data_IF_762006056347
#
_entry.id   IF_762006056347
#
_cell.length_a   1.000
_cell.length_b   1.000
_cell.length_c   1.000
_cell.angle_alpha   90.00
_cell.angle_beta   90.00
_cell.angle_gamma   90.00
#
_symmetry.space_group_name_H-M   'P 1'
#
loop_
_entity.id
_entity.type
_entity.pdbx_description
1 polymer ?
#
# COMPACT_ATOMS: atom_id res chain seq x y z
N UNK A 1 23.77 32.71 52.80
CA UNK A 1 24.76 33.16 52.04
C UNK A 1 24.83 32.01 51.08
N UNK A 2 24.44 31.36 50.41
CA UNK A 2 24.63 29.74 50.27
C UNK A 2 23.93 29.39 48.92
N UNK A 3 25.12 29.14 47.91
CA UNK A 3 25.36 28.07 47.28
C UNK A 3 24.09 27.68 46.22
N UNK A 4 22.81 28.64 45.87
CA UNK A 4 21.94 28.15 45.18
C UNK A 4 21.62 29.46 44.31
N UNK A 5 22.67 30.26 43.38
CA UNK A 5 21.86 30.64 41.77
C UNK A 5 22.71 30.88 41.25
N UNK A 6 22.53 30.17 39.72
CA UNK A 6 23.23 30.51 38.61
C UNK A 6 24.40 31.05 38.37
N UNK A 7 25.76 30.18 38.58
CA UNK A 7 26.43 30.17 37.59
C UNK A 7 26.03 29.53 36.46
N UNK A 8 25.88 30.25 35.60
CA UNK A 8 25.37 29.23 34.05
C UNK A 8 26.28 28.26 33.38
N UNK A 9 25.67 27.40 33.38
CA UNK A 9 26.16 26.18 32.80
C UNK A 9 26.22 26.74 31.41
N UNK A 10 27.33 26.83 31.08
CA UNK A 10 27.99 27.31 29.56
C UNK A 10 27.27 25.86 28.97
N UNK A 11 25.79 25.76 28.53
CA UNK A 11 25.55 24.83 27.40
C UNK A 11 25.65 25.51 25.98
N UNK A 12 26.82 24.86 25.21
CA UNK A 12 27.35 25.10 23.66
C UNK A 12 26.66 24.68 23.02
N UNK A 13 25.28 24.65 22.41
CA UNK A 13 24.78 24.03 21.77
C UNK A 13 25.26 24.30 20.29
N UNK A 14 25.49 23.47 19.27
CA UNK A 14 26.53 23.45 18.52
C UNK A 14 25.21 23.64 17.00
N UNK A 15 24.61 22.29 17.09
CA UNK A 15 23.48 21.93 15.84
C UNK A 15 22.50 21.71 16.40
N UNK A 16 21.38 21.45 15.74
CA UNK A 16 20.20 20.44 15.76
C UNK A 16 20.49 19.58 15.09
N UNK A 17 19.34 18.15 15.55
CA UNK A 17 19.90 16.73 14.98
C UNK A 17 19.21 17.14 13.51
N UNK A 18 18.42 17.72 12.86
CA UNK A 18 18.14 18.43 11.92
C UNK A 18 19.17 18.58 10.77
N UNK A 19 20.00 19.91 11.51
CA UNK A 19 20.76 20.12 11.05
C UNK A 19 21.72 19.79 10.55
N UNK A 20 22.46 18.29 11.51
CA UNK A 20 23.39 17.50 11.78
C UNK A 20 22.77 16.82 10.11
N UNK A 21 21.89 16.31 10.76
CA UNK A 21 21.16 15.04 9.69
C UNK A 21 21.57 15.46 8.08
N UNK A 22 21.10 17.00 7.62
CA UNK A 22 21.24 17.13 6.86
C UNK A 22 23.25 17.19 5.64
N UNK A 23 23.62 17.52 7.22
CA UNK A 23 25.15 17.80 6.81
C UNK A 23 25.67 15.62 6.48
N UNK A 24 25.44 15.11 7.28
CA UNK A 24 25.36 13.82 7.12
C UNK A 24 24.68 13.04 5.77
N UNK A 25 24.17 13.73 5.40
CA UNK A 25 22.81 13.14 3.87
C UNK A 25 22.89 14.49 3.09
N UNK A 26 23.47 15.11 2.62
CA UNK A 26 23.31 16.36 1.62
C UNK A 26 22.81 16.19 0.28
N UNK A 27 22.52 14.92 -0.21
CA UNK A 27 21.92 14.55 -1.40
C UNK A 27 20.58 14.45 -1.58
N UNK A 28 19.74 14.84 -0.76
CA UNK A 28 17.74 14.74 -0.61
C UNK A 28 17.76 13.28 -0.25
N UNK A 29 18.57 12.72 0.49
CA UNK A 29 18.06 11.50 0.77
C UNK A 29 16.54 11.68 1.79
N UNK A 30 15.83 11.02 1.72
CA UNK A 30 14.54 10.44 2.79
C UNK A 30 15.47 10.23 4.16
N UNK A 31 15.20 10.68 4.97
CA UNK A 31 15.48 10.43 6.41
C UNK A 31 14.83 9.75 7.09
N UNK A 32 14.77 8.64 7.89
CA UNK A 32 13.87 7.86 8.75
C UNK A 32 14.50 8.10 10.39
N UNK A 33 13.74 8.57 11.04
CA UNK A 33 13.98 8.58 12.34
C UNK A 33 13.23 7.56 13.57
N UNK A 34 14.06 6.82 14.14
CA UNK A 34 13.66 5.70 14.66
C UNK A 34 14.49 5.84 16.24
N UNK A 35 13.59 5.67 17.30
CA UNK A 35 14.10 5.58 18.51
C UNK A 35 13.64 3.71 18.71
N UNK A 36 15.37 3.62 19.23
CA UNK A 36 15.38 1.55 19.13
C UNK A 36 16.02 0.96 20.55
N UNK A 37 15.12 0.21 20.98
CA UNK A 37 15.93 -0.24 22.39
C UNK A 37 16.40 -2.19 21.53
N UNK A 38 17.85 -1.82 21.93
CA UNK A 38 18.97 -2.85 21.38
C UNK A 38 18.07 -4.12 21.99
N UNK A 39 18.27 -5.37 21.30
CA UNK A 39 17.63 -6.20 21.35
C UNK A 39 19.28 -7.08 22.48
N UNK A 40 18.66 -7.93 23.49
CA UNK A 40 19.81 -8.53 24.24
C UNK A 40 21.01 -9.10 23.48
N UNK A 41 20.77 -9.62 22.34
CA UNK A 41 21.94 -10.32 21.68
C UNK A 41 22.53 -9.03 21.20
N UNK A 42 22.21 -7.97 20.45
CA UNK A 42 22.65 -7.10 20.06
C UNK A 42 23.04 -6.34 21.30
N UNK A 43 23.02 -6.00 22.01
CA UNK A 43 23.66 -5.04 23.19
C UNK A 43 24.65 -5.75 23.92
N UNK A 44 24.77 -7.02 24.08
CA UNK A 44 25.64 -8.13 24.22
C UNK A 44 27.07 -7.95 23.44
N UNK A 45 26.49 -7.83 22.58
CA UNK A 45 27.54 -7.93 20.93
C UNK A 45 28.91 -6.26 21.04
N UNK A 46 27.59 -5.35 21.44
CA UNK A 46 28.38 -4.39 21.25
C UNK A 46 28.79 -4.07 22.61
N UNK A 47 28.70 -4.20 23.86
CA UNK A 47 29.32 -4.33 25.22
C UNK A 47 30.52 -5.26 25.03
N UNK A 48 30.84 -6.43 24.04
CA UNK A 48 31.47 -7.32 23.68
C UNK A 48 32.95 -6.81 23.05
N UNK A 49 31.83 -6.64 22.01
CA UNK A 49 33.17 -5.43 20.96
C UNK A 49 34.44 -4.18 21.31
N UNK A 50 33.39 -3.34 22.54
CA UNK A 50 33.44 -2.12 22.82
C UNK A 50 34.47 -2.29 24.48
N UNK A 51 34.53 -3.37 25.08
CA UNK A 51 34.73 -3.86 26.57
C UNK A 51 34.44 -3.13 27.28
N UNK A 52 33.60 -2.44 27.40
CA UNK A 52 32.43 -1.66 28.73
C UNK A 52 31.38 -2.21 28.12
N UNK A 53 30.45 -1.31 29.39
CA UNK A 53 28.93 -1.20 29.27
C UNK A 53 28.34 -0.20 28.61
N UNK A 54 27.48 -0.19 27.75
CA UNK A 54 26.77 1.11 26.82
C UNK A 54 25.26 1.03 27.73
N UNK A 55 24.87 1.86 26.97
CA UNK A 55 23.24 2.06 27.03
C UNK A 55 22.59 1.10 26.69
N UNK A 56 21.74 1.06 26.20
CA UNK A 56 20.49 -0.09 25.73
C UNK A 56 19.79 0.65 24.29
N UNK A 57 19.48 1.84 24.56
CA UNK A 57 18.20 2.36 23.60
C UNK A 57 19.09 3.88 23.06
N UNK A 58 18.66 3.83 21.91
CA UNK A 58 19.38 4.93 20.82
C UNK A 58 18.53 5.47 19.89
N UNK A 59 18.80 6.35 19.86
CA UNK A 59 17.80 7.52 18.34
C UNK A 59 19.36 7.02 16.96
N UNK A 60 18.31 6.78 16.75
CA UNK A 60 18.93 5.90 15.02
C UNK A 60 18.23 6.89 14.07
N UNK A 61 18.99 7.18 12.63
CA UNK A 61 18.64 7.29 11.22
C UNK A 61 19.10 6.39 10.59
N UNK A 62 18.04 6.39 9.27
CA UNK A 62 18.10 5.20 7.86
C UNK A 62 17.97 6.40 7.34
N UNK A 63 19.30 7.02 6.22
CA UNK A 63 19.08 7.51 5.01
C UNK A 63 18.83 6.84 3.63
N UNK A 64 18.18 7.03 3.21
CA UNK A 64 17.44 6.22 2.10
C UNK A 64 17.59 7.19 0.23
N UNK A 65 18.22 6.36 -0.50
CA UNK A 65 17.97 6.88 -2.06
C UNK A 65 17.13 5.93 -2.68
N UNK A 66 16.80 5.89 -3.18
CA UNK A 66 15.50 5.08 -4.63
C UNK A 66 15.67 3.92 -3.91
N UNK A 67 14.79 3.84 -2.98
CA UNK A 67 14.22 2.84 -2.19
C UNK A 67 15.66 1.82 -1.45
N UNK A 68 16.93 2.17 -1.32
CA UNK A 68 18.01 1.56 -0.86
C UNK A 68 18.42 2.74 0.66
N UNK A 69 19.47 2.21 1.57
CA UNK A 69 19.72 2.68 2.20
C UNK A 69 21.13 3.08 1.82
N UNK A 70 21.47 4.96 2.15
CA UNK A 70 22.46 5.30 1.39
C UNK A 70 22.87 5.86 2.59
N UNK A 71 22.51 5.87 3.98
CA UNK A 71 23.65 5.64 5.02
C UNK A 71 23.00 6.03 6.24
N UNK A 72 23.10 5.81 7.30
CA UNK A 72 23.15 5.55 8.86
C UNK A 72 23.63 6.44 9.70
N UNK A 73 22.90 7.36 10.80
CA UNK A 73 23.64 7.24 11.85
C UNK A 73 22.98 7.50 13.22
N UNK A 74 23.61 7.94 14.36
CA UNK A 74 23.14 7.78 15.60
C UNK A 74 23.37 8.66 16.61
N UNK A 75 22.61 9.20 17.35
CA UNK A 75 23.07 10.15 18.30
C UNK A 75 23.71 9.34 19.21
N UNK A 76 24.45 9.62 19.88
CA UNK A 76 26.16 9.07 21.17
C UNK A 76 26.27 10.14 22.16
N UNK A 77 25.73 9.88 23.34
CA UNK A 77 26.38 10.81 24.22
C UNK A 77 27.62 10.65 25.01
N UNK A 78 28.61 10.78 25.81
CA UNK A 78 29.27 10.08 26.22
C UNK A 78 29.99 11.71 27.14
N UNK A 79 30.36 10.92 28.11
CA UNK A 79 30.89 11.69 29.23
C UNK A 79 32.27 12.43 29.19
N UNK A 80 32.60 13.62 28.89
CA UNK A 80 34.56 14.37 28.65
C UNK A 80 34.79 14.50 30.11
N UNK A 81 34.48 14.79 30.99
CA UNK A 81 35.02 15.05 32.06
C UNK A 81 34.39 15.41 33.80
N UNK A 82 33.18 15.56 33.41
CA UNK A 82 31.84 15.93 34.24
C UNK A 82 30.90 15.87 34.14
N UNK A 83 30.75 16.32 32.78
CA UNK A 83 29.28 16.46 32.02
C UNK A 83 29.47 15.54 30.64
N UNK A 84 28.17 15.52 30.01
CA UNK A 84 28.62 14.94 29.23
C UNK A 84 28.00 15.84 27.49
N UNK A 85 28.78 15.00 26.30
CA UNK A 85 28.76 15.73 25.41
C UNK A 85 28.04 14.48 24.15
N UNK A 86 27.11 15.63 23.19
CA UNK A 86 26.07 15.14 22.66
C UNK A 86 26.30 14.72 20.63
N UNK A 87 26.38 13.58 20.32
CA UNK A 87 27.18 14.15 18.81
C UNK A 87 26.23 12.88 18.12
N UNK A 88 26.37 13.25 16.74
CA UNK A 88 25.60 12.23 16.05
C UNK A 88 26.72 11.84 15.07
N UNK A 89 26.84 10.48 14.64
CA UNK A 89 28.00 9.91 13.38
C UNK A 89 27.36 9.11 12.63
N UNK A 90 27.58 9.80 11.67
CA UNK A 90 27.40 8.91 9.81
C UNK A 90 27.85 7.95 9.79
N UNK A 91 27.43 7.08 9.19
CA UNK A 91 27.82 5.57 8.65
C UNK A 91 27.13 5.19 7.55
N UNK A 92 28.23 4.85 6.52
CA UNK A 92 27.65 4.60 5.18
C UNK A 92 27.33 2.89 5.14
N UNK A 93 26.38 2.61 4.00
CA UNK A 93 26.14 1.15 3.61
C UNK A 93 27.55 0.23 4.47
N UNK A 94 28.62 0.24 3.98
CA UNK A 94 30.04 -0.84 4.34
C UNK A 94 30.27 -0.49 5.58
N UNK A 95 29.89 0.42 6.70
CA UNK A 95 30.83 0.29 7.56
C UNK A 95 31.52 1.71 8.14
N UNK A 96 31.87 2.22 7.31
CA UNK A 96 33.02 3.76 7.31
C UNK A 96 32.03 4.90 7.81
N UNK A 97 32.84 5.40 8.59
CA UNK A 97 31.94 7.34 9.10
C UNK A 97 31.88 8.08 7.74
N UNK A 98 30.80 8.31 7.58
CA UNK A 98 30.42 9.79 6.62
C UNK A 98 31.20 10.83 7.22
N UNK A 99 30.90 11.08 8.48
CA UNK A 99 31.38 12.57 9.29
C UNK A 99 31.08 11.97 10.49
N UNK A 100 31.28 13.15 11.37
CA UNK A 100 31.11 13.08 12.88
C UNK A 100 30.86 14.57 13.72
N UNK A 101 29.19 15.28 13.88
CA UNK A 101 28.30 16.30 14.00
C UNK A 101 28.44 16.24 15.69
N UNK A 102 29.00 17.31 16.13
CA UNK A 102 28.75 17.77 17.40
C UNK A 102 27.38 18.55 17.71
N UNK A 103 26.51 17.87 18.28
CA UNK A 103 25.61 18.66 18.58
C UNK A 103 25.44 19.78 20.26
N UNK A 104 25.62 19.09 21.13
CA UNK A 104 26.23 20.19 22.31
C UNK A 104 27.07 19.69 23.08
N UNK A 105 27.58 20.43 23.63
CA UNK A 105 29.09 20.26 24.43
C UNK A 105 28.30 20.98 25.74
N UNK A 106 28.47 20.44 27.05
CA UNK A 106 27.93 21.09 28.35
C UNK A 106 29.06 21.45 28.80
N UNK A 107 29.89 21.55 28.70
CA UNK A 107 31.42 21.66 29.53
C UNK A 107 31.78 23.25 28.83
N UNK A 108 32.71 24.10 30.03
CA UNK A 108 33.04 25.18 29.34
C UNK A 108 34.50 25.47 28.17
N UNK A 109 34.92 24.41 28.71
CA UNK A 109 36.19 24.21 27.90
C UNK A 109 36.22 22.75 27.23
N UNK A 110 36.98 22.43 26.24
CA UNK A 110 37.37 21.32 25.00
C UNK A 110 35.83 21.67 24.14
N UNK A 111 35.13 22.41 23.81
CA UNK A 111 34.70 22.36 22.27
C UNK A 111 35.34 22.61 21.17
N UNK A 112 36.41 22.88 21.36
CA UNK A 112 37.48 22.94 20.14
C UNK A 112 37.80 21.55 19.60
N UNK A 113 37.31 20.61 19.84
CA UNK A 113 36.70 19.31 19.30
C UNK A 113 35.71 18.90 18.46
N UNK A 114 34.84 20.22 18.08
CA UNK A 114 33.62 20.30 17.32
C UNK A 114 34.17 20.79 16.20
N UNK A 115 35.90 21.36 16.17
CA UNK A 115 36.34 21.74 14.58
C UNK A 115 36.72 20.92 13.60
N UNK A 116 36.41 20.93 12.31
CA UNK A 116 36.75 20.29 10.87
C UNK A 116 38.09 19.66 11.35
N UNK A 117 39.26 20.25 11.43
CA UNK A 117 39.90 19.83 11.50
C UNK A 117 40.56 18.95 12.46
N UNK A 118 39.51 18.68 13.73
CA UNK A 118 39.75 17.09 14.78
C UNK A 118 38.90 16.43 13.84
N UNK A 119 37.62 16.91 13.84
CA UNK A 119 36.30 15.59 13.12
C UNK A 119 36.93 15.24 11.32
N UNK A 120 37.67 15.64 10.69
CA UNK A 120 37.71 15.08 9.30
C UNK A 120 38.71 13.97 9.37
N UNK A 121 39.35 13.78 10.79
CA UNK A 121 40.33 12.79 10.80
C UNK A 121 39.66 11.26 11.22
N UNK A 122 38.24 11.38 11.45
CA UNK A 122 37.33 9.80 11.82
C UNK A 122 36.62 9.45 10.52
N UNK A 123 36.59 10.44 9.52
CA UNK A 123 36.02 10.22 8.34
C UNK A 123 36.72 9.20 7.64
N UNK A 124 35.75 8.37 6.55
CA UNK A 124 36.51 7.15 6.27
C UNK A 124 37.03 5.83 7.05
N UNK A 125 36.93 6.06 8.68
CA UNK A 125 37.34 4.57 9.44
C UNK A 125 36.16 3.82 9.51
N UNK A 126 35.95 2.62 9.81
CA UNK A 126 36.19 1.74 10.39
C UNK A 126 35.73 1.01 11.73
N UNK A 127 35.20 0.33 12.46
CA UNK A 127 35.36 -0.02 13.67
C UNK A 127 36.43 -1.03 14.02
N UNK A 128 37.12 -1.79 12.97
CA UNK A 128 38.67 -2.16 12.85
C UNK A 128 39.83 -1.12 13.18
N UNK A 129 39.71 -0.14 12.39
CA UNK A 129 40.65 0.78 12.21
C UNK A 129 40.93 1.25 13.65
N UNK A 130 41.99 1.63 14.04
CA UNK A 130 42.86 2.21 14.97
C UNK A 130 41.96 3.68 15.24
N UNK A 131 41.38 4.45 16.42
CA UNK A 131 40.87 5.60 16.83
C UNK A 131 41.79 5.69 18.54
N UNK A 132 42.71 5.64 18.33
CA UNK A 132 43.34 5.68 19.84
C UNK A 132 44.28 6.91 19.56
N UNK A 133 44.33 7.46 20.74
CA UNK A 133 45.16 8.86 21.07
C UNK A 133 46.78 8.66 21.07
N UNK A 134 47.15 9.71 20.33
CA UNK A 134 48.33 9.81 19.83
C UNK A 134 49.39 8.99 19.26
N UNK A 135 48.46 7.93 18.61
CA UNK A 135 49.12 6.80 17.91
C UNK A 135 48.33 7.45 16.22
N UNK A 136 46.96 7.28 16.23
CA UNK A 136 46.01 7.42 15.40
C UNK A 136 45.43 9.10 15.00
N UNK A 137 45.31 10.04 15.35
CA UNK A 137 44.72 11.16 15.64
C UNK A 137 45.84 11.94 16.31
N UNK A 138 45.92 13.05 15.47
CA UNK A 138 46.23 14.41 16.06
C UNK A 138 45.02 15.37 17.02
N UNK A 139 45.67 15.66 18.16
CA UNK A 139 44.78 16.02 19.31
C UNK A 139 44.82 17.46 19.11
N UNK A 140 43.80 17.77 19.79
CA UNK A 140 43.15 19.46 19.82
C UNK A 140 43.60 20.09 21.25
N UNK A 141 44.99 20.24 21.43
CA UNK A 141 45.55 20.89 23.10
C UNK A 141 44.21 21.86 23.83
N UNK A 142 44.52 21.65 24.86
CA UNK A 142 42.84 21.98 25.88
C UNK A 142 42.10 21.30 25.91
N UNK A 143 41.49 20.60 24.92
CA UNK A 143 40.49 19.60 24.49
C UNK A 143 40.58 18.51 24.57
N UNK A 144 41.60 17.70 25.67
CA UNK A 144 41.88 16.13 25.79
C UNK A 144 40.86 15.40 26.22
N UNK A 145 40.11 15.48 26.90
CA UNK A 145 38.99 14.49 27.71
C UNK A 145 37.93 14.73 26.26
N UNK A 146 37.65 15.61 25.79
CA UNK A 146 36.62 15.97 24.90
C UNK A 146 36.48 15.20 23.74
N UNK A 147 38.29 15.43 23.73
CA UNK A 147 38.53 14.60 21.86
C UNK A 147 38.41 13.05 22.66
N UNK A 148 38.46 12.54 23.30
CA UNK A 148 38.49 10.72 24.00
C UNK A 148 37.35 10.72 24.17
N UNK A 149 36.63 11.70 24.02
CA UNK A 149 35.31 11.04 23.98
C UNK A 149 33.98 11.15 22.87
N UNK A 150 34.89 12.13 22.01
CA UNK A 150 34.26 11.77 20.28
C UNK A 150 34.66 10.29 19.77
N UNK A 151 36.37 10.18 20.33
CA UNK A 151 36.84 8.85 19.88
C UNK A 151 36.06 7.40 20.48
N UNK A 152 35.86 7.49 21.33
CA UNK A 152 35.19 6.49 22.67
C UNK A 152 33.62 6.21 21.39
N UNK A 153 33.06 7.87 21.41
CA UNK A 153 31.22 7.70 20.59
C UNK A 153 31.09 7.48 20.10
N UNK A 154 32.19 7.52 19.00
CA UNK A 154 32.34 7.15 17.33
C UNK A 154 32.76 5.70 17.39
N UNK A 155 33.60 5.18 17.95
CA UNK A 155 33.89 3.53 18.50
C UNK A 155 32.12 2.81 18.64
N UNK A 156 31.89 3.52 19.97
CA UNK A 156 30.14 3.08 19.93
C UNK A 156 29.07 2.88 19.09
N UNK A 157 29.11 4.37 18.24
CA UNK A 157 28.17 4.14 16.87
C UNK A 157 28.71 3.30 16.34
N UNK A 158 29.66 3.03 15.29
CA UNK A 158 30.08 1.99 15.14
C UNK A 158 30.14 0.53 15.23
N UNK A 159 30.25 0.42 16.30
CA UNK A 159 29.67 -0.80 17.06
C UNK A 159 27.45 -1.43 17.15
N UNK A 160 27.32 -0.05 17.19
CA UNK A 160 25.91 -0.03 17.31
C UNK A 160 25.51 -0.28 15.68
N UNK A 161 25.80 0.65 14.50
CA UNK A 161 25.80 0.22 13.20
C UNK A 161 25.97 -1.11 12.90
N UNK A 162 27.26 -1.75 12.97
CA UNK A 162 27.56 -3.03 13.07
C UNK A 162 26.35 -4.32 13.42
N UNK A 163 25.88 -3.88 14.84
CA UNK A 163 25.35 -4.98 15.25
C UNK A 163 23.98 -4.61 14.79
N UNK A 164 23.34 -3.44 14.85
CA UNK A 164 21.89 -3.43 14.28
C UNK A 164 21.58 -3.69 12.65
N UNK A 165 22.20 -2.73 12.43
CA UNK A 165 21.85 -2.76 11.13
C UNK A 165 22.72 -3.25 10.09
N UNK A 166 24.20 -3.20 9.89
CA UNK A 166 25.10 -4.32 9.17
C UNK A 166 25.14 -5.88 9.35
N UNK A 167 24.93 -6.21 10.41
CA UNK A 167 24.99 -7.57 10.86
C UNK A 167 23.54 -8.20 10.72
N UNK A 168 22.53 -7.12 10.49
CA UNK A 168 21.03 -7.37 10.81
C UNK A 168 20.01 -6.39 9.19
N UNK A 169 20.44 -6.92 8.22
CA UNK A 169 19.89 -6.18 7.07
C UNK A 169 18.17 -5.97 7.63
N UNK A 170 17.83 -7.23 7.65
CA UNK A 170 16.53 -6.68 7.80
C UNK A 170 15.77 -5.80 8.55
N UNK A 171 16.60 -5.08 9.44
CA UNK A 171 16.06 -4.23 10.56
C UNK A 171 16.25 -2.69 9.69
N UNK A 172 17.21 -3.34 8.61
CA UNK A 172 17.21 -1.83 7.50
C UNK A 172 16.06 -1.87 7.01
N UNK A 173 15.64 -3.03 6.09
CA UNK A 173 14.60 -3.32 5.38
C UNK A 173 13.00 -2.84 6.24
N UNK A 174 12.96 -3.06 7.58
CA UNK A 174 11.99 -3.08 8.23
C UNK A 174 11.62 -1.38 8.40
N UNK A 175 13.32 -0.53 8.93
CA UNK A 175 12.67 0.94 8.71
C UNK A 175 12.13 1.99 7.29
N UNK A 176 13.02 1.08 6.05
CA UNK A 176 12.60 1.69 5.19
C UNK A 176 11.40 1.01 4.28
N UNK A 177 10.74 0.47 5.50
CA UNK A 177 9.11 -0.05 4.49
C UNK A 177 8.33 0.27 5.78
N UNK A 178 8.55 1.21 6.86
CA UNK A 178 7.81 1.78 7.99
C UNK A 178 6.89 2.87 7.67
N UNK A 179 7.44 3.24 6.40
CA UNK A 179 5.88 4.45 5.95
C UNK A 179 5.77 3.70 4.44
N UNK A 180 4.18 3.87 4.18
CA UNK A 180 3.69 3.66 2.90
C UNK A 180 4.20 4.31 2.06
N UNK A 181 4.52 3.75 0.99
CA UNK A 181 4.83 4.77 -0.51
C UNK A 181 3.08 4.69 -0.60
N UNK A 182 2.66 5.85 -1.37
CA UNK A 182 1.27 6.18 -2.34
C UNK A 182 1.51 6.35 -3.38
N UNK A 183 0.87 5.84 -4.34
CA UNK A 183 0.45 6.37 -5.88
C UNK A 183 -0.70 6.34 -6.14
N UNK A 184 -0.77 7.20 -7.14
CA UNK A 184 -2.57 7.49 -7.63
C UNK A 184 -2.05 7.77 -9.32
N UNK A 185 -3.14 6.92 -9.84
CA UNK A 185 -3.40 7.04 -11.08
C UNK A 185 -4.96 7.28 -12.17
N UNK A 186 -5.09 7.94 -13.01
CA UNK A 186 -6.25 7.55 -13.77
C UNK A 186 -6.54 5.99 -14.95
N UNK A 187 -7.57 5.47 -14.27
CA UNK A 187 -7.36 4.12 -14.99
C UNK A 187 -8.97 3.68 -15.07
N UNK A 188 -9.41 2.96 -16.21
CA UNK A 188 -10.49 2.24 -15.85
C UNK A 188 -11.91 3.07 -15.66
N UNK A 189 -11.46 4.22 -16.12
CA UNK A 189 -12.89 5.21 -15.49
C UNK A 189 -12.38 6.32 -13.95
N UNK A 190 -11.85 5.43 -13.34
CA UNK A 190 -11.35 5.71 -11.63
C UNK A 190 -9.96 6.20 -11.45
N UNK A 191 -9.91 7.04 -10.59
CA UNK A 191 -8.74 7.28 -9.79
C UNK A 191 -8.32 6.17 -8.80
N UNK A 192 -7.11 5.58 -9.57
CA UNK A 192 -7.03 4.35 -8.62
C UNK A 192 -5.52 4.13 -7.89
N UNK A 193 -5.55 3.99 -6.41
CA UNK A 193 -4.92 4.50 -5.35
C UNK A 193 -4.30 3.06 -4.82
N UNK A 194 -2.88 3.12 -5.09
CA UNK A 194 -1.93 2.03 -4.32
C UNK A 194 -0.93 2.98 -3.43
N UNK A 195 -1.57 1.96 -1.65
CA UNK A 195 -0.55 2.01 -0.96
C UNK A 195 0.05 1.24 -0.50
N UNK A 196 1.22 1.12 -0.38
CA UNK A 196 2.55 -0.33 0.28
C UNK A 196 3.75 0.16 0.71
N UNK A 197 3.59 -0.70 2.14
CA UNK A 197 4.97 -0.80 2.24
C UNK A 197 5.95 -1.42 1.73
N UNK A 198 6.22 -0.72 0.59
CA UNK A 198 7.80 -1.46 -0.17
C UNK A 198 8.45 -0.05 -1.48
N UNK A 199 8.93 -1.08 -2.22
CA UNK A 199 9.72 0.23 -3.19
C UNK A 199 8.40 0.80 -3.73
N UNK A 200 8.82 2.41 -4.30
CA UNK A 200 8.00 2.67 -5.09
C UNK A 200 7.92 2.43 -6.48
N UNK A 201 8.66 1.65 -6.96
CA UNK A 201 9.28 0.79 -8.08
C UNK A 201 8.17 -0.05 -8.58
N UNK A 202 7.94 -0.97 -7.37
CA UNK A 202 6.74 -2.13 -7.26
C UNK A 202 5.27 -1.63 -7.62
N UNK A 203 5.00 -0.32 -6.82
CA UNK A 203 3.87 0.44 -6.79
C UNK A 203 3.67 1.33 -8.12
N UNK A 204 4.50 1.35 -9.00
CA UNK A 204 4.33 2.19 -10.40
C UNK A 204 4.09 1.16 -11.17
N UNK A 205 5.11 -0.15 -11.24
CA UNK A 205 4.62 -1.44 -11.90
C UNK A 205 3.18 -2.08 -11.93
N UNK A 206 2.76 -2.10 -10.70
CA UNK A 206 1.39 -2.48 -10.15
C UNK A 206 0.18 -1.31 -11.41
N UNK A 207 0.69 -0.07 -11.04
CA UNK A 207 -0.56 0.59 -11.61
C UNK A 207 -0.38 0.79 -13.21
N UNK A 208 0.87 0.05 -13.69
CA UNK A 208 1.38 0.46 -14.89
C UNK A 208 0.41 -1.61 -15.69
N UNK A 209 0.36 -2.54 -14.52
CA UNK A 209 -0.47 -3.35 -15.24
C UNK A 209 -2.32 -2.89 -15.08
N UNK A 210 -2.33 -2.26 -14.21
CA UNK A 210 -3.73 -1.86 -14.13
C UNK A 210 -3.99 -1.31 -15.65
N UNK A 211 -3.35 -0.09 -15.58
CA UNK A 211 -3.43 0.71 -17.04
C UNK A 211 -3.27 -0.47 -18.67
N UNK A 212 -2.31 -1.95 -18.38
CA UNK A 212 -2.35 -2.54 -19.00
C UNK A 212 -4.17 -3.11 -19.58
N UNK A 213 -4.52 -3.77 -18.33
CA UNK A 213 -5.99 -4.20 -17.97
C UNK A 213 -6.85 -3.68 -18.83
N UNK A 214 -7.16 -2.07 -18.69
CA UNK A 214 -7.39 -0.86 -19.07
C UNK A 214 -7.59 -0.99 -20.46
N UNK A 215 -6.49 -1.28 -21.08
CA UNK A 215 -6.24 -0.95 -22.69
C UNK A 215 -6.68 -2.58 -23.02
N UNK A 216 -6.99 -3.51 -22.34
CA UNK A 216 -7.46 -4.94 -22.92
C UNK A 216 -8.59 -4.53 -22.79
N UNK A 217 -9.24 -4.68 -21.53
CA UNK A 217 -10.79 -4.73 -21.31
C UNK A 217 -11.92 -3.42 -21.36
N UNK A 218 -11.54 -2.38 -21.98
CA UNK A 218 -12.42 -1.05 -21.69
C UNK A 218 -13.31 -1.46 -22.61
N UNK A 219 -14.23 -1.62 -22.90
CA UNK A 219 -15.87 -1.50 -23.90
C UNK A 219 -15.63 -0.12 -23.91
N UNK A 220 -15.55 1.00 -23.46
CA UNK A 220 -15.37 2.53 -23.69
C UNK A 220 -14.49 3.10 -24.91
N UNK A 221 -12.91 2.38 -25.15
CA UNK A 221 -11.83 2.59 -25.39
C UNK A 221 -11.85 1.68 -26.42
N UNK A 222 -12.12 2.76 -27.90
CA UNK A 222 -12.23 2.35 -29.48
C UNK A 222 -10.91 0.96 -29.78
N UNK A 223 -9.80 1.06 -29.55
CA UNK A 223 -8.85 0.53 -29.90
C UNK A 223 -8.39 -0.65 -28.82
N UNK A 224 -9.23 -0.90 -27.44
CA UNK A 224 -8.97 -2.07 -26.76
C UNK A 224 -9.24 -3.19 -27.21
N UNK A 225 -8.70 -4.66 -26.85
CA UNK A 225 -8.80 -5.95 -26.89
C UNK A 225 -10.35 -6.13 -27.42
N UNK A 226 -10.83 -5.84 -26.22
CA UNK A 226 -12.23 -6.25 -25.84
C UNK A 226 -13.25 -5.36 -26.73
N UNK A 227 -12.92 -4.04 -27.32
CA UNK A 227 -13.61 -3.22 -28.17
C UNK A 227 -13.75 -3.88 -29.48
N UNK A 228 -12.09 -4.34 -30.09
CA UNK A 228 -11.87 -5.00 -31.16
C UNK A 228 -12.95 -6.22 -30.95
N UNK A 229 -12.47 -7.11 -30.09
CA UNK A 229 -13.67 -8.47 -29.95
C UNK A 229 -15.25 -8.22 -30.58
N UNK A 230 -15.56 -7.76 -29.76
CA UNK A 230 -16.96 -6.86 -29.84
C UNK A 230 -17.43 -6.70 -31.56
N UNK A 231 -16.74 -5.77 -32.09
CA UNK A 231 -16.62 -5.46 -33.44
C UNK A 231 -16.18 -7.01 -34.58
N UNK A 232 -15.29 -7.00 -34.36
CA UNK A 232 -14.91 -8.09 -35.36
C UNK A 232 -15.19 -9.62 -35.22
N UNK A 233 -15.54 -9.91 -33.55
CA UNK A 233 -16.10 -11.07 -33.73
C UNK A 233 -15.07 -12.26 -33.07
N UNK A 234 -13.66 -12.02 -33.36
CA UNK A 234 -12.52 -13.02 -33.23
C UNK A 234 -11.39 -11.82 -32.36
N UNK A 235 -10.61 -12.80 -31.44
CA UNK A 235 -9.54 -12.41 -31.13
C UNK A 235 -8.23 -13.26 -30.82
N UNK A 236 -7.14 -13.02 -31.18
CA UNK A 236 -5.94 -13.82 -30.99
C UNK A 236 -5.11 -13.33 -29.52
N UNK A 237 -5.89 -12.17 -28.91
CA UNK A 237 -5.31 -12.26 -27.45
C UNK A 237 -4.88 -13.19 -26.27
N UNK A 238 -4.16 -13.83 -25.88
CA UNK A 238 -4.45 -15.17 -24.71
C UNK A 238 -5.02 -14.46 -23.76
N UNK A 239 -4.25 -13.15 -22.76
CA UNK A 239 -4.63 -12.88 -21.93
C UNK A 239 -6.39 -12.31 -21.65
N UNK A 240 -6.74 -11.81 -22.78
CA UNK A 240 -7.88 -11.66 -23.22
C UNK A 240 -8.96 -13.10 -22.86
N UNK A 241 -8.33 -14.17 -23.48
CA UNK A 241 -8.98 -15.55 -23.67
C UNK A 241 -9.02 -16.13 -22.18
N UNK A 242 -7.47 -15.66 -21.22
CA UNK A 242 -7.76 -16.21 -20.25
C UNK A 242 -8.46 -15.86 -19.18
N UNK A 243 -8.62 -14.35 -19.31
CA UNK A 243 -10.08 -13.50 -18.26
C UNK A 243 -11.29 -14.22 -18.50
N UNK A 244 -11.60 -13.77 -20.22
CA UNK A 244 -13.44 -14.58 -20.64
C UNK A 244 -13.31 -16.24 -20.41
N UNK A 245 -12.20 -17.27 -19.85
CA UNK A 245 -12.10 -18.24 -19.16
C UNK A 245 -12.31 -18.12 -17.89
N UNK A 246 -12.12 -17.19 -17.28
CA UNK A 246 -12.55 -16.94 -15.69
C UNK A 246 -13.65 -16.35 -15.50
N UNK A 247 -14.38 -15.55 -16.02
CA UNK A 247 -16.07 -15.11 -16.05
C UNK A 247 -16.56 -16.32 -16.73
N UNK A 248 -16.26 -16.71 -16.89
CA UNK A 248 -17.28 -18.56 -17.91
C UNK A 248 -17.62 -19.21 -16.02
N UNK A 249 -16.88 -19.35 -15.09
CA UNK A 249 -16.56 -20.07 -14.52
C UNK A 249 -17.96 -19.04 -13.63
N UNK A 250 -17.70 -18.11 -12.93
CA UNK A 250 -18.73 -17.37 -12.25
C UNK A 250 -20.23 -17.06 -13.27
N UNK A 251 -20.07 -17.23 -14.54
CA UNK A 251 -21.64 -17.24 -14.98
C UNK A 251 -21.80 -19.25 -14.55
N UNK A 252 -21.28 -20.10 -14.78
CA UNK A 252 -21.70 -21.52 -13.90
C UNK A 252 -21.76 -21.67 -12.62
N UNK A 253 -21.27 -20.56 -11.99
CA UNK A 253 -21.16 -21.10 -10.77
C UNK A 253 -22.66 -20.56 -9.92
N UNK A 254 -23.34 -19.46 -10.70
CA UNK A 254 -24.46 -18.58 -10.14
C UNK A 254 -25.63 -18.77 -10.90
N UNK A 255 -25.78 -19.89 -12.08
CA UNK A 255 -26.95 -20.15 -12.68
C UNK A 255 -27.59 -18.79 -13.47
N UNK A 256 -26.28 -18.52 -14.11
CA UNK A 256 -26.83 -17.18 -14.96
C UNK A 256 -27.19 -15.76 -14.07
N UNK A 257 -27.14 -15.27 -12.98
CA UNK A 257 -27.33 -14.40 -11.99
C UNK A 257 -25.91 -13.82 -12.46
N UNK A 258 -24.85 -13.92 -13.07
CA UNK A 258 -23.91 -13.06 -13.47
C UNK A 258 -22.98 -13.19 -15.18
N UNK A 259 -23.46 -12.20 -15.94
CA UNK A 259 -23.03 -13.11 -16.95
C UNK A 259 -22.44 -11.76 -17.99
N UNK A 260 -21.00 -12.23 -18.80
CA UNK A 260 -20.22 -10.72 -19.29
C UNK A 260 -20.75 -10.74 -20.52
N UNK A 261 -21.72 -11.17 -20.87
CA UNK A 261 -22.50 -11.14 -22.62
C UNK A 261 -23.31 -10.31 -22.65
N UNK A 262 -23.64 -9.50 -21.06
CA UNK A 262 -24.86 -8.80 -21.27
C UNK A 262 -24.91 -7.12 -22.08
N UNK A 263 -23.51 -6.80 -22.83
CA UNK A 263 -23.74 -5.75 -23.93
C UNK A 263 -25.18 -5.70 -24.18
N UNK A 264 -25.82 -6.53 -25.19
CA UNK A 264 -26.92 -6.16 -25.71
C UNK A 264 -27.89 -5.73 -24.78
N UNK A 265 -28.15 -6.07 -23.87
CA UNK A 265 -29.25 -5.60 -22.85
C UNK A 265 -28.90 -4.40 -22.18
N UNK A 266 -27.35 -3.83 -21.79
CA UNK A 266 -26.72 -2.86 -21.39
C UNK A 266 -27.42 -1.81 -22.73
N UNK A 267 -27.08 -1.92 -23.55
CA UNK A 267 -26.91 -0.80 -24.85
C UNK A 267 -28.96 -0.62 -25.28
N UNK A 268 -29.52 -1.94 -24.69
CA UNK A 268 -31.14 -2.07 -25.42
C UNK A 268 -31.46 -0.79 -24.29
N UNK A 269 -30.79 -0.32 -22.70
CA UNK A 269 -31.44 0.40 -21.64
C UNK A 269 -30.96 1.67 -22.33
N UNK A 270 -29.89 1.47 -22.93
CA UNK A 270 -28.93 3.18 -23.25
C UNK A 270 -28.14 3.28 -21.89
N UNK A 271 -27.56 2.36 -21.29
CA UNK A 271 -25.92 2.62 -20.38
C UNK A 271 -24.86 3.00 -21.11
N UNK A 272 -24.99 2.06 -22.12
CA UNK A 272 -23.52 2.28 -22.59
C UNK A 272 -23.31 3.73 -22.99
N UNK A 273 -24.27 4.44 -24.02
CA UNK A 273 -23.75 5.54 -24.50
C UNK A 273 -24.38 6.79 -23.78
N UNK A 274 -25.89 6.72 -22.73
CA UNK A 274 -25.99 7.24 -22.14
C UNK A 274 -27.42 7.73 -22.71
N UNK A 275 -27.99 7.47 -23.29
CA UNK A 275 -28.85 7.52 -24.27
C UNK A 275 -30.49 6.87 -23.47
N UNK A 276 -30.61 6.69 -22.53
CA UNK A 276 -31.46 6.13 -21.45
C UNK A 276 -32.89 6.07 -22.07
N UNK A 277 -33.13 4.86 -21.46
CA UNK A 277 -34.25 4.72 -22.23
C UNK A 277 -35.17 3.12 -21.59
N UNK A 278 -36.18 2.86 -22.00
CA UNK A 278 -37.00 1.69 -20.95
C UNK A 278 -37.17 1.11 -22.39
N UNK A 279 -36.57 0.10 -22.97
CA UNK A 279 -36.60 -1.13 -24.15
C UNK A 279 -38.34 -1.69 -24.13
N UNK A 280 -39.08 -1.36 -24.99
CA UNK A 280 -40.23 -2.49 -25.43
C UNK A 280 -39.35 -4.12 -25.36
N UNK A 281 -40.56 -4.55 -25.12
CA UNK A 281 -40.62 -6.19 -24.43
C UNK A 281 -40.11 -7.03 -25.88
N UNK A 282 -40.27 -6.70 -27.08
CA UNK A 282 -39.56 -7.07 -28.62
C UNK A 282 -38.00 -6.57 -28.55
N UNK A 283 -37.95 -5.73 -28.19
CA UNK A 283 -36.48 -5.19 -28.00
C UNK A 283 -35.63 -6.16 -27.23
N UNK A 284 -36.18 -6.13 -26.23
CA UNK A 284 -35.79 -7.22 -25.11
C UNK A 284 -35.65 -8.14 -25.27
N UNK A 285 -36.38 -9.45 -25.64
CA UNK A 285 -36.57 -9.91 -25.85
C UNK A 285 -35.09 -10.81 -27.20
N UNK A 286 -35.00 -10.08 -28.25
CA UNK A 286 -33.87 -10.05 -29.16
C UNK A 286 -32.59 -9.63 -28.51
N UNK A 287 -32.97 -8.69 -27.46
CA UNK A 287 -31.19 -8.56 -26.72
C UNK A 287 -31.02 -9.93 -26.08
N UNK A 288 -31.85 -10.54 -25.21
CA UNK A 288 -31.67 -11.62 -24.46
C UNK A 288 -31.44 -13.00 -25.39
N UNK A 289 -32.03 -13.14 -26.52
CA UNK A 289 -31.10 -14.01 -27.55
C UNK A 289 -29.91 -14.10 -27.99
N UNK A 290 -29.21 -13.16 -27.64
CA UNK A 290 -27.90 -12.77 -27.92
C UNK A 290 -26.85 -12.46 -26.36
N UNK A 291 -27.71 -12.90 -25.33
CA UNK A 291 -26.88 -13.30 -23.96
C UNK A 291 -26.52 -14.20 -23.65
N UNK A 292 -25.31 -15.14 -23.27
CA UNK A 292 -25.30 -16.59 -23.33
C UNK A 292 -23.65 -16.88 -22.94
N UNK A 293 -23.16 -17.31 -21.93
CA UNK A 293 -21.64 -17.78 -21.85
C UNK A 293 -21.45 -18.67 -23.12
N UNK A 294 -22.23 -19.80 -23.29
CA UNK A 294 -21.87 -20.47 -23.99
C UNK A 294 -21.98 -19.85 -25.95
N UNK A 295 -22.07 -18.40 -26.06
CA UNK A 295 -21.41 -17.11 -27.15
C UNK A 295 -20.23 -16.98 -27.01
N UNK A 296 -19.89 -17.50 -26.20
CA UNK A 296 -18.08 -17.21 -26.32
C UNK A 296 -17.76 -18.10 -26.29
N UNK A 297 -16.75 -18.81 -27.57
CA UNK A 297 -15.80 -19.89 -27.85
C UNK A 297 -14.12 -19.13 -27.63
N UNK A 298 -13.68 -20.29 -26.50
CA UNK A 298 -12.36 -19.96 -26.42
C UNK A 298 -11.73 -21.82 -26.85
N UNK A 299 -10.65 -21.23 -27.26
CA UNK A 299 -9.84 -22.24 -28.08
C UNK A 299 -8.33 -22.00 -28.15
N UNK A 300 -7.75 -22.60 -27.97
CA UNK A 300 -5.99 -21.96 -27.81
C UNK A 300 -5.88 -20.80 -27.67
N UNK A 301 -6.17 -20.33 -26.88
CA UNK A 301 -5.85 -18.58 -26.39
C UNK A 301 -6.81 -17.37 -27.70
N UNK A 302 -7.44 -18.52 -28.71
CA UNK A 302 -8.00 -17.77 -29.21
C UNK A 302 -9.43 -17.38 -28.47
N UNK A 303 -10.48 -16.34 -28.83
CA UNK A 303 -11.64 -16.42 -28.66
C UNK A 303 -12.56 -16.26 -30.00
N UNK A 304 -13.73 -16.43 -30.45
CA UNK A 304 -14.62 -16.26 -31.07
C UNK A 304 -16.20 -15.75 -30.78
N UNK A 305 -16.86 -14.77 -30.93
CA UNK A 305 -18.47 -14.60 -30.51
C UNK A 305 -18.93 -15.36 -31.41
N UNK A 306 -19.78 -15.62 -31.04
CA UNK A 306 -21.65 -15.81 -31.93
C UNK A 306 -21.97 -14.61 -32.35
N UNK A 307 -22.66 -14.60 -33.44
CA UNK A 307 -22.80 -13.28 -34.34
C UNK A 307 -24.22 -12.90 -32.96
N UNK A 308 -23.91 -11.12 -32.81
CA UNK A 308 -24.67 -10.54 -32.18
C UNK A 308 -24.25 -10.41 -31.20
N UNK A 309 -23.36 -11.03 -30.06
CA UNK A 309 -23.21 -11.33 -29.18
C UNK A 309 -22.18 -10.13 -28.80
N UNK A 310 -22.11 -9.79 -27.44
CA UNK A 310 -21.49 -8.59 -27.51
C UNK A 310 -21.07 -8.59 -25.71
N UNK A 311 -19.80 -8.12 -25.43
CA UNK A 311 -19.02 -8.34 -23.74
C UNK A 311 -19.47 -7.05 -23.61
N UNK A 312 -19.43 -6.78 -21.78
CA UNK A 312 -19.47 -6.11 -21.20
C UNK A 312 -18.92 -6.41 -19.46
N UNK A 313 -17.42 -6.33 -19.40
CA UNK A 313 -16.66 -6.79 -18.54
C UNK A 313 -16.91 -5.71 -17.08
N UNK A 314 -17.70 -5.01 -16.97
CA UNK A 314 -17.49 -3.85 -15.93
C UNK A 314 -18.35 -4.02 -14.58
N UNK A 315 -18.70 -5.56 -14.47
CA UNK A 315 -18.89 -6.67 -13.19
C UNK A 315 -18.18 -6.76 -12.30
N UNK A 316 -16.54 -7.37 -13.12
CA UNK A 316 -15.73 -8.39 -12.98
C UNK A 316 -14.40 -7.50 -13.42
N UNK A 317 -14.18 -6.61 -14.25
CA UNK A 317 -12.77 -6.21 -14.70
C UNK A 317 -12.19 -5.49 -13.59
N UNK A 318 -12.61 -4.90 -12.81
CA UNK A 318 -11.65 -3.93 -11.98
C UNK A 318 -11.42 -4.97 -11.02
N UNK A 319 -11.91 -6.12 -10.71
CA UNK A 319 -11.30 -7.22 -9.50
C UNK A 319 -10.38 -8.00 -10.29
N UNK A 320 -10.52 -8.35 -11.36
CA UNK A 320 -9.26 -8.71 -12.32
C UNK A 320 -8.00 -8.19 -12.42
N UNK A 321 -8.19 -6.84 -12.82
CA UNK A 321 -7.16 -5.50 -12.54
C UNK A 321 -6.44 -5.42 -11.14
N UNK A 322 -7.49 -5.54 -10.15
CA UNK A 322 -7.02 -5.74 -8.74
C UNK A 322 -6.40 -6.80 -8.28
N UNK A 323 -6.55 -7.66 -8.94
CA UNK A 323 -5.60 -8.74 -8.34
C UNK A 323 -4.09 -9.12 -9.46
N UNK A 324 -4.18 -8.52 -10.02
CA UNK A 324 -3.49 -8.57 -11.41
C UNK A 324 -2.39 -7.74 -10.85
N UNK A 325 -2.57 -5.89 -10.48
CA UNK A 325 -1.69 -5.43 -9.45
C UNK A 325 -1.31 -5.94 -7.90
N UNK A 326 -2.06 -6.74 -7.58
CA UNK A 326 -1.41 -7.29 -5.99
C UNK A 326 -0.45 -8.21 -6.27
N UNK A 327 -0.70 -9.47 -7.41
CA UNK A 327 0.34 -9.90 -8.34
C UNK A 327 1.16 -9.54 -8.55
N UNK A 328 1.57 -7.94 -9.05
CA UNK A 328 3.28 -7.52 -9.32
C UNK A 328 3.72 -6.82 -7.90
N UNK A 329 3.00 -6.57 -7.01
CA UNK A 329 3.44 -6.23 -5.83
C UNK A 329 4.24 -7.29 -4.87
N UNK A 330 3.09 -8.41 -4.90
CA UNK A 330 3.83 -10.02 -4.60
C UNK A 330 5.01 -10.04 -5.06
N UNK A 331 5.13 -10.33 -6.28
CA UNK A 331 6.39 -10.96 -7.08
C UNK A 331 7.37 -10.00 -6.80
N UNK A 332 7.32 -8.41 -6.07
CA UNK A 332 8.25 -7.66 -5.71
C UNK A 332 8.76 -7.74 -4.38
N UNK A 333 8.72 -8.67 -3.92
CA UNK A 333 8.64 -8.99 -2.17
C UNK A 333 7.45 -7.77 -1.04
N UNK A 334 6.99 -7.51 -1.58
CA UNK A 334 5.68 -6.66 -0.88
C UNK A 334 4.92 -7.02 -0.48
N UNK A 335 4.87 -7.05 1.27
CA UNK A 335 4.06 -7.84 2.26
C UNK A 335 2.84 -7.46 2.53
N UNK A 336 2.54 -6.33 2.23
CA UNK A 336 1.71 -5.33 2.66
C UNK A 336 1.26 -4.27 2.00
N UNK A 337 0.30 -4.40 1.29
CA UNK A 337 -0.35 -3.03 0.26
C UNK A 337 -1.94 -3.22 0.42
N UNK A 338 -1.98 -1.88 0.11
CA UNK A 338 -3.94 -1.87 0.00
C UNK A 338 -4.04 -1.52 -1.23
N UNK A 339 -4.60 -1.94 -2.33
CA UNK A 339 -5.32 -1.51 -3.74
C UNK A 339 -6.16 -0.86 -4.14
N UNK A 340 -6.76 -0.21 -4.31
CA UNK A 340 -7.63 0.77 -4.06
C UNK A 340 -8.34 1.61 -5.88
N UNK A 341 -9.36 0.45 -5.91
CA UNK A 341 -9.95 0.85 -7.78
C UNK A 341 -11.30 1.36 -7.24
N UNK A 342 -11.77 1.96 -6.13
CA UNK A 342 -12.75 2.47 -5.88
C UNK A 342 -14.42 1.39 -5.24
N UNK A 343 -14.71 1.08 -6.50
CA UNK A 343 -15.77 -0.27 -6.28
C UNK A 343 -14.89 -1.22 -5.41
N UNK A 344 -13.38 -1.96 -5.69
CA UNK A 344 -13.12 -2.89 -5.54
C UNK A 344 -12.10 -2.51 -4.68
N UNK A 345 -11.79 -3.01 -4.20
CA UNK A 345 -10.34 -2.70 -2.96
C UNK A 345 -9.66 -4.22 -2.67
N UNK A 346 -8.23 -4.21 -2.78
CA UNK A 346 -7.65 -5.78 -1.90
C UNK A 346 -6.83 -5.70 -1.11
N UNK A 347 -6.35 -5.55 0.39
CA UNK A 347 -5.72 -6.07 1.51
C UNK A 347 -4.96 -6.92 1.04
N UNK A 348 -3.76 -6.40 0.79
CA UNK A 348 -2.69 -7.55 0.87
C UNK A 348 -1.92 -7.38 2.37
N UNK A 349 -1.46 -8.36 3.21
CA UNK A 349 -1.10 -8.19 4.50
C UNK A 349 -1.65 -7.20 5.16
N UNK A 350 -0.72 -7.18 6.20
CA UNK A 350 -1.45 -5.51 7.15
C UNK A 350 -0.22 -4.69 7.49
N UNK A 351 -0.97 -3.47 7.15
CA UNK A 351 0.03 -2.46 8.25
C UNK A 351 1.38 -2.89 9.02
N UNK A 352 2.34 -2.15 9.30
CA UNK A 352 3.51 -2.49 10.38
C UNK A 352 2.65 -2.00 11.75
N UNK A 353 2.40 -3.11 12.07
CA UNK A 353 2.29 -2.81 13.83
C UNK A 353 0.15 -3.44 13.97
N UNK A 354 -0.02 -3.52 12.54
CA UNK A 354 -2.26 -3.07 12.60
C UNK A 354 -2.27 -5.02 12.09
N UNK A 355 -3.55 -5.15 12.60
CA UNK A 355 -4.23 -6.70 11.91
C UNK A 355 -4.39 -7.01 10.89
N UNK A 356 -5.08 -5.58 10.06
CA UNK A 356 -4.90 -5.35 8.74
C UNK A 356 -5.70 -4.07 8.55
N UNK A 357 -5.80 -4.08 7.21
CA UNK A 357 -6.72 -2.68 6.56
C UNK A 357 -7.86 -2.33 6.99
N UNK A 358 -8.27 -1.46 7.60
CA UNK A 358 -9.69 -0.71 7.74
C UNK A 358 -10.28 -0.16 6.25
N UNK A 359 -11.36 -1.11 5.97
CA UNK A 359 -11.93 -0.58 4.59
C UNK A 359 -13.47 0.11 5.17
N UNK A 360 -14.03 0.85 4.92
CA UNK A 360 -14.66 1.59 4.66
C UNK A 360 -15.96 1.03 3.98
N UNK A 361 -17.47 0.55 4.73
CA UNK A 361 -18.30 0.94 3.39
C UNK A 361 -19.33 1.76 3.70
N UNK A 362 -19.45 2.45 2.52
CA UNK A 362 -20.61 3.48 2.01
C UNK A 362 -21.77 3.28 2.59
N UNK A 363 -22.69 4.40 3.17
CA UNK A 363 -23.73 4.76 3.23
C UNK A 363 -24.93 4.93 1.95
N UNK A 364 -25.57 3.95 1.47
CA UNK A 364 -25.93 3.52 0.06
C UNK A 364 -27.38 5.09 -0.22
N UNK A 365 -27.60 5.42 1.12
CA UNK A 365 -28.38 6.70 1.11
C UNK A 365 -27.96 7.66 1.75
N UNK A 366 -26.21 7.85 2.09
CA UNK A 366 -25.87 9.28 2.31
C UNK A 366 -24.42 8.81 1.94
N UNK A 367 -23.91 9.09 0.82
CA UNK A 367 -22.96 8.37 0.20
C UNK A 367 -21.73 9.27 0.74
N UNK A 368 -21.82 10.30 1.31
CA UNK A 368 -20.51 11.03 2.36
C UNK A 368 -20.21 10.27 3.52
N UNK A 369 -21.12 9.43 3.62
CA UNK A 369 -20.78 8.91 5.38
C UNK A 369 -20.81 7.65 5.16
N UNK A 370 -19.87 6.84 6.05
CA UNK A 370 -19.04 5.18 5.97
C UNK A 370 -20.36 4.78 7.01
N UNK A 371 -21.18 3.97 6.53
CA UNK A 371 -22.12 3.19 7.11
C UNK A 371 -21.56 2.15 8.40
N UNK A 372 -20.20 1.68 7.99
CA UNK A 372 -19.19 0.93 9.08
C UNK A 372 -18.03 0.87 8.52
N UNK A 373 -17.06 -0.26 8.99
CA UNK A 373 -16.13 -0.64 8.49
C UNK A 373 -15.41 -2.14 8.71
N UNK A 374 -14.74 -2.46 7.76
CA UNK A 374 -14.11 -4.28 8.07
C UNK A 374 -12.72 -4.18 8.44
N UNK A 375 -12.25 -4.71 9.19
CA UNK A 375 -10.49 -4.92 9.10
C UNK A 375 -10.28 -6.18 8.08
N UNK A 376 -9.62 -5.81 7.27
CA UNK A 376 -9.48 -7.18 5.97
C UNK A 376 -7.74 -7.05 6.18
N UNK A 377 -7.33 -8.50 5.60
CA UNK A 377 -5.73 -8.95 5.99
C UNK A 377 -6.21 -10.21 4.62
N UNK A 378 -5.03 -10.48 3.69
CA UNK A 378 -5.13 -11.08 2.20
C UNK A 378 -6.30 -11.66 1.94
N UNK A 379 -7.61 -10.12 1.40
CA UNK A 379 -8.48 -10.29 1.28
C UNK A 379 -9.39 -9.51 0.29
N UNK A 380 -10.32 -9.02 -0.51
CA UNK A 380 -10.85 -8.03 -1.14
C UNK A 380 -12.12 -7.64 -0.61
N UNK A 381 -12.72 -6.65 -0.83
CA UNK A 381 -13.89 -6.00 -0.80
C UNK A 381 -14.40 -6.01 -2.32
N UNK A 382 -15.53 -6.03 -2.76
CA UNK A 382 -15.98 -5.19 -3.64
C UNK A 382 -17.59 -4.64 -3.60
N UNK A 383 -18.06 -3.38 -3.67
CA UNK A 383 -19.33 -2.97 -3.19
C UNK A 383 -19.84 -2.56 -4.53
N UNK A 384 -21.50 -3.58 -4.97
CA UNK A 384 -22.19 -3.05 -6.10
C UNK A 384 -23.34 -2.57 -5.25
N UNK A 385 -23.80 -1.04 -6.34
CA UNK A 385 -24.44 -0.37 -6.06
C UNK A 385 -25.68 0.50 -7.22
N UNK A 386 -27.01 0.81 -6.40
CA UNK A 386 -28.15 1.27 -7.66
C UNK A 386 -27.83 2.60 -7.56
N UNK A 387 -26.91 3.11 -6.54
CA UNK A 387 -26.62 4.70 -6.04
C UNK A 387 -25.69 5.43 -7.08
N UNK A 388 -25.11 4.52 -7.97
CA UNK A 388 -23.72 5.40 -8.42
C UNK A 388 -24.55 5.79 -10.11
N UNK A 389 -24.84 4.59 -11.12
CA UNK A 389 -25.35 5.08 -12.14
C UNK A 389 -26.89 4.17 -12.14
N UNK A 390 -27.41 5.69 -12.54
CA UNK A 390 -29.16 5.01 -12.64
C UNK A 390 -29.83 6.42 -13.56
N UNK A 391 -30.74 6.35 -13.90
CA UNK A 391 -31.78 6.84 -14.73
C UNK A 391 -33.66 7.23 -14.39
N UNK A 392 -34.45 7.93 -13.86
CA UNK A 392 -35.42 8.03 -13.87
C UNK A 392 -36.61 8.35 -15.11
N UNK A 393 -37.34 7.86 -15.44
CA UNK A 393 -38.09 7.69 -16.09
C UNK A 393 -39.98 7.09 -15.45
N UNK A 394 -41.24 8.21 -15.99
CA UNK A 394 -41.83 8.27 -15.37
C UNK A 394 -42.32 7.67 -14.05
N UNK A 395 -41.61 8.50 -13.30
CA UNK A 395 -41.55 8.29 -11.60
C UNK A 395 -41.04 7.21 -11.12
N UNK A 396 -40.19 6.27 -12.15
CA UNK A 396 -39.86 4.98 -11.46
C UNK A 396 -38.25 4.84 -12.27
N UNK A 397 -37.28 4.72 -10.92
CA UNK A 397 -35.85 4.82 -11.01
C UNK A 397 -35.47 3.55 -11.55
N UNK A 398 -34.54 3.29 -12.45
CA UNK A 398 -33.85 2.31 -13.57
C UNK A 398 -32.15 2.11 -12.97
N UNK A 399 -31.66 1.22 -12.21
CA UNK A 399 -30.26 0.67 -11.71
C UNK A 399 -29.47 0.25 -13.59
N UNK A 400 -28.12 0.42 -13.36
CA UNK A 400 -27.21 0.09 -14.27
C UNK A 400 -27.13 -1.61 -13.86
N UNK A 401 -27.85 -1.75 -13.01
CA UNK A 401 -27.50 -3.49 -12.56
C UNK A 401 -28.34 -4.59 -13.55
N UNK A 402 -28.43 -4.64 -14.48
CA UNK A 402 -29.84 -5.84 -15.10
C UNK A 402 -29.52 -7.44 -14.75
N UNK A 403 -30.61 -8.26 -14.52
CA UNK A 403 -30.15 -9.40 -14.47
C UNK A 403 -30.29 -10.19 -15.53
N UNK A 404 -29.28 -10.69 -16.05
CA UNK A 404 -29.36 -11.72 -17.62
C UNK A 404 -30.49 -12.50 -17.89
N UNK A 405 -31.09 -12.36 -16.63
CA UNK A 405 -32.03 -13.82 -17.18
C UNK A 405 -33.40 -12.97 -17.85
N UNK A 406 -34.14 -11.84 -17.10
CA UNK A 406 -34.80 -11.17 -17.74
C UNK A 406 -34.57 -10.12 -18.34
N UNK A 407 -33.67 -9.38 -18.45
CA UNK A 407 -32.90 -8.61 -19.15
C UNK A 407 -33.46 -6.62 -18.33
N UNK A 408 -33.74 -7.31 -17.35
CA UNK A 408 -34.13 -5.67 -16.74
C UNK A 408 -33.55 -5.67 -15.48
N UNK A 409 -33.43 -4.10 -15.02
CA UNK A 409 -32.67 -4.03 -13.70
C UNK A 409 -33.20 -4.61 -12.60
N UNK A 410 -32.13 -4.78 -11.87
CA UNK A 410 -32.65 -5.37 -10.59
C UNK A 410 -33.40 -4.56 -9.54
N UNK A 411 -34.33 -4.98 -8.75
CA UNK A 411 -35.47 -3.75 -7.59
C UNK A 411 -34.87 -4.18 -6.61
N UNK A 412 -35.46 -3.29 -5.59
CA UNK A 412 -35.40 -3.83 -3.68
C UNK A 412 -33.98 -4.19 -3.32
N UNK A 413 -33.00 -3.59 -3.74
CA UNK A 413 -31.59 -3.60 -3.33
C UNK A 413 -31.06 -2.29 -3.72
N UNK A 414 -30.24 -1.84 -2.39
CA UNK A 414 -29.45 -0.21 -2.37
C UNK A 414 -27.95 -0.76 -2.64
N UNK A 415 -27.62 -1.42 -2.45
CA UNK A 415 -25.90 -1.90 -2.37
C UNK A 415 -25.79 -3.42 -1.48
N UNK A 416 -24.74 -3.84 -1.86
CA UNK A 416 -24.33 -5.29 -1.80
C UNK A 416 -22.74 -5.14 -1.66
N UNK A 417 -22.23 -5.67 -0.62
CA UNK A 417 -20.73 -5.87 -0.53
C UNK A 417 -20.46 -6.81 -0.50
N UNK A 418 -19.27 -7.44 -0.75
CA UNK A 418 -19.16 -8.82 -0.93
C UNK A 418 -17.23 -8.39 -0.18
N UNK A 419 -17.17 -9.34 0.85
CA UNK A 419 -15.50 -9.94 1.06
C UNK A 419 -15.33 -11.39 0.82
N UNK A 420 -14.36 -11.25 -0.39
CA UNK A 420 -13.87 -12.56 -0.71
C UNK A 420 -11.86 -12.96 -0.70
N UNK A 421 -11.59 -13.52 -1.13
CA UNK A 421 -9.95 -14.06 -0.95
C UNK A 421 -9.99 -13.16 -2.40
N UNK A 422 -9.85 -12.59 -3.15
CA UNK A 422 -9.62 -12.48 -4.49
C UNK A 422 -10.83 -11.16 -5.34
N UNK A 423 -9.70 -10.02 -5.66
CA UNK A 423 -10.96 -9.07 -6.57
C UNK A 423 -11.55 -9.67 -7.52
N UNK A 424 -11.12 -10.25 -8.32
CA UNK A 424 -11.90 -10.93 -9.44
C UNK A 424 -13.23 -11.86 -8.29
N UNK A 425 -12.93 -12.54 -7.48
CA UNK A 425 -14.23 -12.93 -6.49
C UNK A 425 -14.90 -12.25 -6.23
N UNK A 426 -14.72 -11.54 -5.28
CA UNK A 426 -15.90 -10.31 -5.13
C UNK A 426 -16.37 -9.09 -5.70
N UNK A 427 -15.73 -9.00 -6.76
CA UNK A 427 -16.51 -7.80 -7.62
C UNK A 427 -17.78 -9.09 -8.65
N UNK A 428 -17.48 -10.08 -9.13
CA UNK A 428 -18.14 -11.11 -9.73
C UNK A 428 -19.59 -10.92 -8.72
N UNK A 429 -18.91 -11.53 -7.41
CA UNK A 429 -19.90 -11.97 -6.18
C UNK A 429 -20.84 -10.96 -6.21
N UNK A 430 -19.91 -9.30 -5.79
CA UNK A 430 -21.17 -8.60 -5.51
C UNK A 430 -22.45 -8.16 -6.41
N UNK A 431 -21.96 -8.44 -7.67
CA UNK A 431 -22.98 -8.53 -8.55
C UNK A 431 -24.26 -9.78 -8.28
N UNK A 432 -23.36 -11.03 -8.70
CA UNK A 432 -24.32 -11.77 -8.41
C UNK A 432 -25.08 -12.12 -7.34
N UNK A 433 -24.76 -11.69 -6.25
CA UNK A 433 -25.31 -11.38 -5.06
C UNK A 433 -26.31 -10.32 -4.93
N UNK A 434 -26.17 -9.45 -5.44
CA UNK A 434 -26.88 -7.73 -6.28
C UNK A 434 -28.32 -8.70 -7.10
N UNK A 435 -27.80 -9.14 -7.77
CA UNK A 435 -28.85 -10.03 -8.77
C UNK A 435 -29.72 -11.10 -8.06
N UNK A 436 -29.23 -12.11 -7.40
CA UNK A 436 -30.00 -13.23 -7.22
C UNK A 436 -30.16 -13.14 -5.67
N UNK A 437 -29.76 -12.39 -4.85
CA UNK A 437 -29.51 -12.65 -3.18
C UNK A 437 -28.51 -13.31 -2.82
N UNK A 438 -28.92 -13.19 -1.57
CA UNK A 438 -27.74 -13.45 -0.63
C UNK A 438 -27.61 -15.27 -0.40
N UNK A 439 -28.33 -15.89 -1.11
CA UNK A 439 -27.75 -17.65 -0.96
C UNK A 439 -26.84 -17.54 -1.68
N UNK A 440 -26.52 -16.83 -2.39
CA UNK A 440 -25.46 -16.98 -3.68
C UNK A 440 -23.53 -16.59 -3.12
N UNK A 441 -23.87 -15.67 -1.81
CA UNK A 441 -22.99 -15.57 -0.64
C UNK A 441 -22.60 -17.25 0.01
N UNK A 442 -23.89 -17.04 0.49
CA UNK A 442 -23.70 -18.74 1.12
C UNK A 442 -23.32 -19.51 0.43
N UNK A 443 -23.75 -20.08 -1.12
CA UNK A 443 -23.10 -21.18 -1.69
C UNK A 443 -21.68 -21.23 -2.35
N UNK A 444 -21.24 -19.65 -2.26
CA UNK A 444 -19.40 -19.15 -2.73
C UNK A 444 -18.84 -19.60 -1.62
N UNK A 445 -19.88 -19.77 -0.21
CA UNK A 445 -18.68 -19.59 1.43
C UNK A 445 -17.90 -18.38 1.31
N UNK A 446 -18.35 -16.76 1.11
CA UNK A 446 -18.01 -15.57 1.00
C UNK A 446 -18.85 -15.29 1.94
N UNK A 447 -18.34 -13.83 2.36
CA UNK A 447 -19.13 -12.97 3.53
C UNK A 447 -19.70 -11.98 2.52
N UNK A 448 -21.26 -11.55 2.85
CA UNK A 448 -22.07 -10.35 2.23
C UNK A 448 -23.02 -9.57 3.47
N UNK A 449 -22.68 -8.12 2.77
CA UNK A 449 -23.57 -7.42 3.48
C UNK A 449 -24.80 -6.83 2.16
N UNK A 450 -26.04 -6.86 2.38
CA UNK A 450 -27.07 -6.96 1.23
C UNK A 450 -28.19 -5.68 2.31
N UNK A 451 -27.95 -4.40 1.59
CA UNK A 451 -28.56 -3.50 1.82
C UNK A 451 -30.17 -3.29 0.85
N UNK A 452 -31.36 -3.49 1.73
CA UNK A 452 -32.70 -3.32 0.91
C UNK A 452 -32.38 -1.93 -0.06
N UNK A 453 -33.34 -1.51 -0.91
CA UNK A 453 -33.61 -0.03 -1.52
C UNK A 453 -34.71 0.97 -0.62
N UNK A 454 -35.59 -0.13 0.60
CA UNK A 454 -35.61 0.73 1.21
C UNK A 454 -35.19 1.27 2.91
N UNK A 455 -35.07 2.56 2.96
CA UNK A 455 -34.28 2.52 4.26
C UNK A 455 -34.94 2.13 5.01
N UNK A 456 -36.24 1.89 5.32
CA UNK A 456 -36.99 1.24 6.48
C UNK A 456 -36.27 0.32 6.91
N UNK A 457 -36.06 -0.95 5.43
CA UNK A 457 -35.72 -2.23 6.02
C UNK A 457 -34.50 -2.40 6.55
N UNK A 458 -34.26 -3.61 7.32
CA UNK A 458 -33.18 -3.53 7.91
C UNK A 458 -32.18 -4.38 7.09
N UNK A 459 -30.93 -4.01 6.70
CA UNK A 459 -29.87 -4.66 6.22
C UNK A 459 -29.90 -5.98 6.51
N UNK A 460 -29.49 -7.34 5.83
CA UNK A 460 -29.31 -8.39 5.85
C UNK A 460 -27.61 -8.89 5.63
N UNK A 461 -26.89 -10.07 6.51
CA UNK A 461 -25.88 -10.49 6.22
C UNK A 461 -25.66 -11.49 6.18
N UNK A 462 -24.03 -11.88 5.66
CA UNK A 462 -24.03 -13.42 5.75
C UNK A 462 -23.30 -13.43 7.85
N UNK A 463 -23.41 -14.80 8.30
CA UNK A 463 -23.39 -14.96 9.79
C UNK A 463 -21.36 -14.15 10.23
N UNK A 464 -20.68 -14.69 9.05
CA UNK A 464 -19.28 -14.55 9.33
C UNK A 464 -18.71 -12.71 9.20
N UNK A 465 -19.48 -12.04 8.45
CA UNK A 465 -19.62 -10.91 7.87
C UNK A 465 -19.87 -9.88 9.43
N UNK A 466 -20.78 -10.13 9.56
CA UNK A 466 -21.09 -9.66 11.30
C UNK A 466 -20.03 -9.76 12.56
N UNK A 467 -18.88 -10.62 12.26
CA UNK A 467 -17.75 -10.82 13.30
C UNK A 467 -16.72 -9.90 12.74
N UNK A 468 -16.28 -9.33 11.10
CA UNK A 468 -15.53 -8.26 10.76
C UNK A 468 -15.55 -7.15 11.03
N UNK A 469 -17.28 -7.13 10.80
CA UNK A 469 -18.02 -5.71 10.67
C UNK A 469 -17.87 -4.83 11.89
N UNK A 470 -17.85 -3.67 12.08
CA UNK A 470 -18.19 -2.49 12.75
C UNK A 470 -18.95 -1.22 12.62
N UNK A 471 -20.20 -1.19 12.77
CA UNK A 471 -21.05 -0.03 12.77
C UNK A 471 -20.51 1.06 13.13
N UNK A 472 -20.44 1.93 12.54
CA UNK A 472 -20.63 3.51 13.20
C UNK A 472 -21.50 3.61 14.02
#
# INVERSE_FOLDING_TARGET
>A
MTAALLFLLAQQVFLSEDEAVRILFPNGEKVFRRDVTLDSAVHAAVEARLKRRVENAYRLFVAARDGEAAGYAVVVEEVTKTLTMTFIVGVDPNGRVIDVVVLEHKEKIGGDCAKRKFLDQLRGKTLADPIRRKKDMVHVVGATMSCDAVMRGTRKALAVMQGHFLDRPGNVRAVLQSEPVVQQRQVMGNLITITAYGPKDAVNRALDEARRWDAILSNYKEESDLSRLNREGRSANPDLAAFLGECRKYADLFDGAFDVTVGPLVRSWGFFDRAYRVPSPAELESALKRVGRERVLIEGGNVRLVEGTELDPGAIGKGWAVDRAAEVLRRAGVTAAFVDFGSTVLALGAPPGKEGWTVGIRDPFRTDRVLGTLVVRDASVSTSGSYEKFFEKDGKRYGHILDPRTGRPVEGVASVSVLAPTGTASDALSTAVFVAGLDVAAKAKVEALWIPSDPKAMPRATDGWTKVWRKE
#
